data_IF_835032046585
#
_entry.id   IF_835032046585
#
_cell.length_a   1.000
_cell.length_b   1.000
_cell.length_c   1.000
_cell.angle_alpha   90.00
_cell.angle_beta   90.00
_cell.angle_gamma   90.00
#
_symmetry.space_group_name_H-M   'P 1'
#
loop_
_entity.id
_entity.type
_entity.pdbx_description
1 polymer ?
#
# COMPACT_ATOMS: atom_id res chain seq x y z
N UNK A 1 -9.06 0.23 20.09
CA UNK A 1 -9.71 -0.65 19.54
C UNK A 1 -11.18 -0.34 19.32
N UNK A 2 -11.74 -0.21 19.97
CA UNK A 2 -13.55 0.14 20.30
C UNK A 2 -14.00 2.07 19.31
N UNK A 3 -12.67 2.36 19.72
CA UNK A 3 -12.59 3.57 19.02
C UNK A 3 -13.00 3.79 17.46
N UNK A 4 -11.93 2.83 17.07
CA UNK A 4 -11.28 2.67 15.88
C UNK A 4 -12.53 1.76 15.21
N UNK A 5 -12.57 0.92 15.32
CA UNK A 5 -14.04 0.07 15.10
C UNK A 5 -15.17 0.93 15.01
N UNK A 6 -15.69 1.63 16.15
CA UNK A 6 -17.12 2.76 16.35
C UNK A 6 -16.89 4.02 15.33
N UNK A 7 -15.44 4.60 15.55
CA UNK A 7 -15.88 6.04 14.57
C UNK A 7 -15.62 5.61 12.48
N UNK A 8 -14.60 4.30 12.15
CA UNK A 8 -15.18 3.71 11.14
C UNK A 8 -16.06 4.27 9.99
N UNK A 9 -16.07 4.93 8.86
CA UNK A 9 -17.07 5.05 8.00
C UNK A 9 -17.30 3.94 7.95
N UNK A 10 -16.77 3.06 6.99
CA UNK A 10 -17.01 1.53 6.55
C UNK A 10 -18.03 0.88 7.24
N UNK A 11 -17.79 1.31 8.73
CA UNK A 11 -18.61 0.12 9.33
C UNK A 11 -19.70 0.65 9.95
N UNK A 12 -20.16 2.21 9.63
CA UNK A 12 -21.55 2.44 10.28
C UNK A 12 -23.10 1.44 9.81
N UNK A 13 -23.07 0.43 9.24
CA UNK A 13 -24.15 -0.23 9.17
C UNK A 13 -23.81 -1.36 9.78
N UNK A 14 -22.63 -1.74 10.37
CA UNK A 14 -22.47 -3.12 10.80
C UNK A 14 -21.57 -2.40 12.28
N UNK A 15 -21.52 -1.89 13.05
CA UNK A 15 -20.91 -1.29 14.31
C UNK A 15 -20.55 -2.21 15.16
N UNK A 16 -22.00 -2.72 15.56
CA UNK A 16 -21.81 -3.58 16.51
C UNK A 16 -21.34 -5.13 16.17
N UNK A 17 -21.83 -5.96 15.21
CA UNK A 17 -21.30 -7.01 14.34
C UNK A 17 -19.50 -6.87 14.30
N UNK A 18 -19.40 -5.84 14.23
CA UNK A 18 -17.55 -5.30 14.00
C UNK A 18 -17.09 -5.06 15.24
N UNK A 19 -17.65 -4.98 16.19
CA UNK A 19 -17.02 -4.93 17.76
C UNK A 19 -16.76 -6.22 18.39
N UNK A 20 -18.02 -7.16 18.18
CA UNK A 20 -17.87 -8.51 18.10
C UNK A 20 -16.83 -9.57 17.65
N UNK A 21 -16.99 -9.09 16.25
CA UNK A 21 -15.51 -9.40 16.06
C UNK A 21 -14.40 -9.15 16.11
N UNK A 22 -14.35 -7.70 16.05
CA UNK A 22 -12.61 -7.08 16.79
C UNK A 22 -12.79 -7.99 18.01
N UNK A 23 -13.53 -8.24 18.99
CA UNK A 23 -13.19 -8.71 20.51
C UNK A 23 -12.94 -10.06 20.71
N UNK A 24 -14.00 -10.81 19.69
CA UNK A 24 -13.28 -12.52 19.51
C UNK A 24 -12.00 -12.76 18.36
N UNK A 25 -11.68 -11.48 17.85
CA UNK A 25 -10.12 -11.27 17.14
C UNK A 25 -9.05 -11.30 18.54
N UNK A 26 -9.49 -10.50 19.27
CA UNK A 26 -8.45 -10.13 20.38
C UNK A 26 -8.48 -11.25 21.19
N UNK A 27 -9.36 -12.14 21.59
CA UNK A 27 -9.23 -13.63 22.38
C UNK A 27 -8.47 -14.67 21.24
N UNK A 28 -9.15 -14.39 20.13
CA UNK A 28 -8.04 -15.88 19.24
C UNK A 28 -6.91 -15.63 19.19
N UNK A 29 -5.94 -14.56 18.97
CA UNK A 29 -4.65 -14.05 18.75
C UNK A 29 -4.49 -14.48 20.07
N UNK A 30 -4.90 -14.77 21.55
CA UNK A 30 -4.42 -14.76 22.48
C UNK A 30 -4.33 -16.47 22.82
N UNK A 31 -5.26 -17.07 22.51
CA UNK A 31 -5.52 -18.60 23.20
C UNK A 31 -5.14 -19.21 22.00
N UNK A 32 -5.76 -19.11 20.87
CA UNK A 32 -6.06 -20.41 19.35
C UNK A 32 -4.34 -20.01 18.74
N UNK A 33 -4.22 -18.62 18.08
CA UNK A 33 -2.92 -18.22 17.79
C UNK A 33 -3.01 -18.99 15.98
N UNK A 34 -3.84 -19.43 15.34
CA UNK A 34 -4.12 -19.66 14.18
C UNK A 34 -4.46 -19.04 13.20
N UNK A 35 -4.30 -18.99 12.05
CA UNK A 35 -4.44 -18.31 11.16
C UNK A 35 -6.11 -18.57 10.63
N UNK A 36 -7.06 -17.64 10.07
CA UNK A 36 -8.29 -17.91 9.77
C UNK A 36 -8.89 -17.33 8.58
N UNK A 37 -9.23 -17.77 8.17
CA UNK A 37 -9.96 -17.36 6.68
C UNK A 37 -11.36 -16.76 6.41
N UNK A 38 -11.27 -15.25 6.38
CA UNK A 38 -12.01 -14.24 6.54
C UNK A 38 -12.60 -14.14 4.94
N UNK A 39 -13.75 -13.84 4.64
CA UNK A 39 -14.30 -12.90 3.84
C UNK A 39 -13.44 -11.51 3.48
N UNK A 40 -13.35 -11.33 2.23
CA UNK A 40 -13.70 -9.53 1.77
C UNK A 40 -14.85 -8.74 1.52
N UNK A 41 -14.66 -7.73 1.37
CA UNK A 41 -15.97 -6.97 1.18
C UNK A 41 -16.29 -7.13 -0.74
N UNK A 42 -15.47 -7.58 -1.26
CA UNK A 42 -14.97 -7.59 -3.20
C UNK A 42 -15.42 -9.33 -3.21
N UNK A 43 -15.44 -10.01 -2.28
CA UNK A 43 -16.04 -11.46 -2.72
C UNK A 43 -14.64 -12.51 -2.63
N UNK A 44 -13.22 -11.72 -2.64
CA UNK A 44 -11.82 -12.57 -2.46
C UNK A 44 -12.00 -13.39 -0.34
N UNK A 45 -11.38 -13.61 -0.48
CA UNK A 45 -10.92 -14.40 1.06
C UNK A 45 -9.15 -13.72 0.82
N UNK A 46 -9.64 -13.69 2.57
CA UNK A 46 -8.26 -13.21 3.03
C UNK A 46 -7.38 -14.24 4.21
N UNK A 47 -6.37 -14.50 4.30
CA UNK A 47 -6.23 -15.58 5.83
C UNK A 47 -5.45 -14.73 6.35
N UNK A 48 -6.11 -14.22 7.55
CA UNK A 48 -5.53 -13.58 8.69
C UNK A 48 -5.14 -14.33 9.58
N UNK A 49 -3.91 -13.28 9.97
CA UNK A 49 -2.66 -14.45 10.85
C UNK A 49 -2.91 -12.96 12.53
N UNK A 50 -2.68 -14.05 13.43
CA UNK A 50 -2.97 -13.35 14.30
C UNK A 50 -1.30 -12.39 15.04
N UNK A 51 -0.55 -12.21 14.32
CA UNK A 51 0.61 -11.77 14.22
C UNK A 51 1.03 -10.65 13.10
N UNK A 52 -0.27 -10.52 12.66
CA UNK A 52 -0.18 -9.40 11.50
C UNK A 52 -1.00 -8.20 11.58
N UNK A 53 -0.48 -7.13 11.12
CA UNK A 53 -1.70 -5.69 11.69
C UNK A 53 -2.88 -5.84 10.85
N UNK A 54 -2.15 -5.85 9.09
CA UNK A 54 -3.14 -5.97 8.50
C UNK A 54 -4.31 -6.74 8.64
N UNK A 55 -4.33 -7.99 9.34
CA UNK A 55 -5.44 -9.16 9.70
C UNK A 55 -6.10 -8.58 10.80
N UNK A 56 -5.93 -7.63 11.55
CA UNK A 56 -6.82 -6.90 12.05
C UNK A 56 -7.07 -5.52 11.48
N UNK A 57 -6.79 -4.90 10.66
CA UNK A 57 -7.18 -4.25 10.26
C UNK A 57 -8.36 -4.83 9.18
N UNK A 58 -8.48 -5.71 8.78
CA UNK A 58 -9.66 -6.50 8.02
C UNK A 58 -10.90 -6.95 8.65
N UNK A 59 -10.63 -7.47 10.31
CA UNK A 59 -11.44 -7.81 11.49
C UNK A 59 -12.62 -6.53 12.22
N UNK A 60 -11.43 -5.33 12.11
CA UNK A 60 -11.67 -4.07 12.95
C UNK A 60 -12.36 -3.40 11.96
N UNK A 61 -12.42 -3.57 10.56
CA UNK A 61 -13.23 -2.42 9.92
C UNK A 61 -13.26 -3.32 8.48
N UNK A 62 -14.61 -2.88 8.24
CA UNK A 62 -14.88 -3.78 6.56
C UNK A 62 -14.45 -3.36 5.05
N UNK A 63 -13.60 -2.36 5.17
CA UNK A 63 -12.82 -1.83 4.23
C UNK A 63 -11.37 -1.03 5.16
N UNK A 64 -10.30 -1.60 5.06
CA UNK A 64 -9.42 -0.81 5.89
C UNK A 64 -8.39 0.07 4.93
N UNK A 65 -8.30 1.32 5.37
CA UNK A 65 -8.39 2.82 4.81
C UNK A 65 -9.53 3.50 3.76
N UNK A 66 -10.49 3.19 4.35
CA UNK A 66 -11.89 3.38 3.51
C UNK A 66 -11.93 4.80 2.14
N UNK A 67 -11.48 5.35 2.69
CA UNK A 67 -11.42 7.08 2.25
C UNK A 67 -10.44 6.73 1.22
N UNK A 68 -9.12 6.27 1.40
CA UNK A 68 -8.02 6.23 0.22
C UNK A 68 -8.05 4.70 -0.79
N UNK A 69 -8.57 4.41 0.05
CA UNK A 69 -9.22 3.08 -0.86
C UNK A 69 -10.00 3.06 -1.53
N UNK A 70 -11.17 3.71 -1.38
CA UNK A 70 -12.33 3.71 -1.87
C UNK A 70 -12.20 5.26 -3.15
N UNK A 71 -11.14 6.21 -2.91
CA UNK A 71 -10.64 7.17 -3.66
C UNK A 71 -10.12 6.74 -4.87
N UNK A 72 -9.21 5.21 -5.08
CA UNK A 72 -8.23 4.93 -5.48
C UNK A 72 -9.00 3.84 -6.29
N UNK A 73 -10.41 3.13 -5.95
CA UNK A 73 -11.05 2.02 -6.48
C UNK A 73 -11.82 2.89 -7.52
N UNK A 74 -12.24 3.87 -7.11
CA UNK A 74 -13.39 4.82 -8.02
C UNK A 74 -12.30 5.72 -9.17
N UNK A 75 -11.43 5.62 -9.21
CA UNK A 75 -10.76 6.44 -10.36
C UNK A 75 -9.50 5.41 -10.97
N UNK A 76 -9.16 4.67 -10.35
CA UNK A 76 -8.00 3.35 -11.28
C UNK A 76 -9.05 2.81 -12.03
N UNK A 77 -8.55 2.67 -13.70
CA UNK A 77 -8.80 2.14 -14.59
C UNK A 77 -8.12 0.56 -14.46
N UNK A 78 -8.94 -0.42 -15.22
CA UNK A 78 -7.90 -2.06 -15.57
C UNK A 78 -6.95 -1.89 -16.15
N UNK A 79 -6.47 -2.31 -15.57
CA UNK A 79 -4.75 -2.57 -16.01
C UNK A 79 -4.02 -3.01 -15.17
N UNK A 80 -2.42 -3.19 -14.39
CA UNK A 80 -1.60 -3.29 -13.94
C UNK A 80 -1.44 -2.72 -12.62
N UNK A 81 -1.71 -3.19 -11.56
CA UNK A 81 -1.50 -2.57 -10.28
C UNK A 81 0.09 -2.82 -9.80
N UNK A 82 1.13 -1.92 -9.42
CA UNK A 82 2.17 -2.35 -8.92
C UNK A 82 1.51 -1.78 -7.09
N UNK A 83 2.01 -2.84 -6.45
CA UNK A 83 1.92 -2.68 -4.80
C UNK A 83 3.39 -2.97 -4.33
N UNK A 84 4.08 -1.79 -4.25
CA UNK A 84 5.13 -1.63 -3.33
C UNK A 84 5.30 -1.57 -2.07
N UNK A 85 5.75 -2.45 -1.15
CA UNK A 85 5.78 -2.92 0.34
C UNK A 85 4.30 -3.08 0.58
N UNK A 86 4.30 -4.73 -0.27
CA UNK A 86 2.79 -5.58 -0.72
C UNK A 86 2.54 -5.65 1.17
N UNK A 87 2.97 -6.08 1.65
CA UNK A 87 3.29 -7.17 2.70
C UNK A 87 2.43 -8.56 2.68
N UNK A 88 1.32 -8.85 3.38
CA UNK A 88 0.60 -10.06 3.04
C UNK A 88 -0.36 -9.69 1.56
N UNK A 89 -0.62 -8.82 0.81
CA UNK A 89 -1.41 -8.69 -0.31
C UNK A 89 -2.33 -8.71 -0.32
N UNK A 90 -2.76 -7.53 1.24
CA UNK A 90 -4.05 -7.71 1.39
C UNK A 90 -4.71 -6.38 0.58
N UNK A 91 -3.87 -5.26 -0.14
CA UNK A 91 -4.52 -4.19 -0.51
C UNK A 91 -4.57 -4.65 -2.09
N UNK A 92 -3.18 -5.34 -2.83
CA UNK A 92 -3.97 -6.13 -3.92
C UNK A 92 -5.16 -6.99 -4.02
N UNK A 93 -5.34 -7.81 -2.78
CA UNK A 93 -6.95 -8.02 -2.82
C UNK A 93 -7.94 -7.76 -2.93
N UNK A 94 -7.51 -6.25 -2.25
CA UNK A 94 -9.07 -5.55 -2.03
C UNK A 94 -9.18 -4.75 -3.42
N UNK A 95 -8.28 -4.82 -4.01
CA UNK A 95 -8.42 -4.65 -5.81
C UNK A 95 -8.21 -5.01 -6.91
N UNK A 96 -8.47 -6.66 -6.54
CA UNK A 96 -8.09 -7.58 -7.35
C UNK A 96 -9.63 -7.38 -8.37
N UNK A 97 -10.73 -7.11 -8.21
CA UNK A 97 -12.14 -7.04 -8.90
C UNK A 97 -11.85 -5.80 -9.96
N UNK A 98 -10.76 -5.27 -9.65
CA UNK A 98 -10.27 -3.58 -10.25
C UNK A 98 -9.29 -4.20 -11.50
N UNK A 99 -8.74 -5.13 -11.49
CA UNK A 99 -7.54 -4.74 -11.67
C UNK A 99 -7.50 -6.15 -12.60
N UNK A 100 -6.24 -6.35 -13.72
CA UNK A 100 -5.81 -7.29 -14.68
C UNK A 100 -5.30 -8.10 -14.38
N UNK A 101 -3.93 -7.34 -13.46
CA UNK A 101 -2.76 -8.32 -13.04
C UNK A 101 -2.11 -7.12 -11.83
N UNK A 102 -1.94 -7.79 -11.05
CA UNK A 102 -0.09 -6.97 -9.84
C UNK A 102 0.80 -7.78 -10.18
N UNK A 103 1.55 -6.69 -9.76
CA UNK A 103 3.03 -7.21 -9.76
C UNK A 103 3.43 -6.29 -8.10
N UNK A 104 3.56 -7.43 -7.19
CA UNK A 104 3.68 -7.18 -5.77
C UNK A 104 5.27 -7.09 -5.42
N UNK A 105 5.88 -6.21 -4.54
CA UNK A 105 7.31 -5.81 -3.96
C UNK A 105 7.04 -5.93 -2.39
N UNK A 106 7.54 -6.79 -1.71
CA UNK A 106 7.56 -6.87 -0.65
C UNK A 106 8.94 -7.73 -0.17
N UNK A 107 10.06 -6.96 0.60
CA UNK A 107 11.71 -7.55 0.82
C UNK A 107 11.28 -8.35 1.55
N UNK A 108 10.07 -8.64 2.96
CA UNK A 108 10.30 -9.60 3.81
C UNK A 108 10.10 -10.77 3.63
N UNK A 109 10.85 -11.43 3.77
CA UNK A 109 10.05 -13.40 2.90
C UNK A 109 9.46 -13.96 3.69
N UNK A 110 9.25 -13.37 4.75
CA UNK A 110 7.55 -14.01 5.36
C UNK A 110 6.52 -13.56 4.96
N UNK A 111 6.32 -12.17 4.85
CA UNK A 111 5.70 -11.20 4.43
C UNK A 111 5.60 -12.18 2.82
N UNK A 112 6.02 -11.40 1.76
CA UNK A 112 6.18 -12.27 0.84
C UNK A 112 5.62 -13.59 0.18
N UNK A 113 5.80 -14.62 1.19
CA UNK A 113 5.17 -16.20 1.69
C UNK A 113 3.63 -15.71 1.63
N UNK A 114 3.32 -15.13 2.54
CA UNK A 114 1.87 -14.74 3.28
C UNK A 114 1.01 -14.38 2.23
N UNK A 115 1.94 -13.55 1.47
CA UNK A 115 1.18 -12.73 0.30
C UNK A 115 0.58 -13.59 -1.08
N UNK A 116 1.95 -14.72 -1.37
CA UNK A 116 1.56 -15.43 -2.34
C UNK A 116 0.40 -16.62 -1.75
N UNK A 117 0.55 -17.21 0.11
CA UNK A 117 -0.45 -17.77 0.14
C UNK A 117 -2.29 -17.48 0.12
N UNK A 118 -1.98 -15.88 0.55
CA UNK A 118 -3.06 -15.32 0.14
C UNK A 118 -3.74 -14.92 -1.25
N UNK A 119 -2.50 -14.87 -2.16
CA UNK A 119 -3.16 -15.03 -3.87
C UNK A 119 -3.53 -16.38 -3.94
N UNK A 120 -3.07 -17.31 -4.18
CA UNK A 120 -3.46 -18.58 -4.15
C UNK A 120 -4.28 -19.47 -3.83
N UNK A 121 -4.68 -18.53 -2.61
CA UNK A 121 -6.18 -19.12 -1.56
C UNK A 121 -7.26 -18.75 -2.64
N UNK A 122 -7.15 -17.18 -3.32
CA UNK A 122 -8.03 -16.78 -4.66
C UNK A 122 -8.09 -17.36 -6.22
N UNK A 123 -7.30 -18.18 -6.29
CA UNK A 123 -6.48 -18.79 -7.51
C UNK A 123 -6.04 -17.12 -8.77
N UNK A 124 -5.59 -15.95 -7.88
CA UNK A 124 -5.16 -15.33 -8.66
C UNK A 124 -3.37 -15.72 -8.90
N UNK A 125 -3.18 -15.39 -10.22
CA UNK A 125 -1.79 -14.99 -11.06
C UNK A 125 -1.03 -14.38 -10.79
N UNK A 126 -1.19 -13.62 -9.74
CA UNK A 126 -0.29 -12.53 -9.13
C UNK A 126 0.87 -12.47 -9.04
N UNK A 127 1.93 -11.50 -9.17
CA UNK A 127 3.78 -11.62 -9.00
C UNK A 127 3.58 -11.22 -8.25
N UNK A 128 4.55 -12.01 -6.63
CA UNK A 128 5.36 -11.26 -5.58
C UNK A 128 6.68 -11.67 -5.78
N UNK A 129 7.60 -10.44 -5.87
CA UNK A 129 8.98 -10.20 -5.97
C UNK A 129 9.48 -9.84 -4.61
N UNK A 130 10.11 -10.72 -4.00
CA UNK A 130 11.53 -10.49 -2.29
C UNK A 130 11.89 -9.23 -2.90
N UNK A 131 11.82 -8.24 -3.30
CA UNK A 131 12.72 -7.08 -3.86
C UNK A 131 12.28 -5.86 -2.70
N UNK A 132 13.23 -5.11 -2.04
CA UNK A 132 12.75 -4.12 -1.83
C UNK A 132 13.12 -3.18 -2.95
N UNK A 133 12.25 -1.97 -3.45
CA UNK A 133 12.45 -0.75 -3.95
C UNK A 133 13.20 0.31 -3.92
N UNK A 134 14.16 0.58 -4.39
CA UNK A 134 14.87 2.01 -3.85
C UNK A 134 15.29 2.92 -5.19
N UNK A 135 16.06 3.58 -4.75
CA UNK A 135 17.02 4.67 -5.90
C UNK A 135 18.35 4.00 -6.09
N UNK A 136 19.00 2.63 -5.68
CA UNK A 136 19.83 2.09 -5.91
C UNK A 136 19.77 0.78 -5.83
N UNK A 137 20.67 -0.13 -6.66
CA UNK A 137 21.03 -1.34 -6.20
C UNK A 137 21.77 -1.94 -5.40
N UNK A 138 21.64 -3.25 -5.22
CA UNK A 138 22.43 -3.80 -4.49
C UNK A 138 21.79 -4.21 -2.96
N UNK A 139 22.31 -4.82 -1.88
CA UNK A 139 21.60 -5.62 -0.33
C UNK A 139 21.37 -3.74 0.73
N UNK A 140 20.16 -4.08 1.15
CA UNK A 140 19.70 -3.32 2.44
C UNK A 140 19.24 -4.23 3.31
N UNK A 141 19.74 -3.16 4.59
CA UNK A 141 19.53 -4.09 5.65
C UNK A 141 17.77 -3.70 5.75
N UNK A 142 16.89 -4.44 6.81
CA UNK A 142 15.71 -4.57 6.61
C UNK A 142 15.64 -4.59 8.32
N UNK A 143 14.37 -4.07 9.45
CA UNK A 143 14.26 -4.36 10.70
C UNK A 143 13.21 -6.09 10.67
N UNK A 144 13.64 -6.52 11.94
CA UNK A 144 13.15 -7.69 11.30
C UNK A 144 12.68 -8.30 12.74
N UNK A 145 11.41 -7.79 13.61
CA UNK A 145 10.94 -7.95 14.76
C UNK A 145 10.35 -9.29 15.14
N UNK A 146 10.76 -10.08 14.43
CA UNK A 146 10.51 -11.82 14.39
C UNK A 146 9.17 -11.71 14.31
N UNK A 147 8.53 -10.94 13.01
CA UNK A 147 6.37 -11.35 12.76
C UNK A 147 7.10 -10.59 11.46
N UNK A 148 5.38 -10.97 10.71
CA UNK A 148 5.02 -10.18 9.68
C UNK A 148 4.18 -8.88 9.77
N UNK A 149 4.83 -8.37 10.74
CA UNK A 149 3.87 -6.66 11.58
C UNK A 149 4.53 -5.76 10.42
N UNK A 150 3.86 -4.83 10.40
CA UNK A 150 3.71 -4.33 8.95
C UNK A 150 5.18 -2.88 9.39
N UNK A 151 6.11 -2.93 9.92
CA UNK A 151 6.85 -2.45 10.55
C UNK A 151 8.36 -2.71 10.15
N UNK A 152 8.83 -3.58 9.26
CA UNK A 152 9.94 -3.34 8.27
C UNK A 152 10.34 -2.39 7.81
N UNK A 153 11.26 -1.50 8.77
CA UNK A 153 11.83 -0.56 8.37
C UNK A 153 13.05 -0.70 7.18
N UNK A 154 13.40 -0.35 6.43
CA UNK A 154 14.75 0.20 5.87
C UNK A 154 15.72 0.63 6.84
N UNK A 155 16.72 -0.06 7.31
CA UNK A 155 17.85 0.51 7.94
C UNK A 155 19.18 1.61 7.03
N UNK A 156 18.11 2.72 6.99
CA UNK A 156 19.35 3.88 5.97
C UNK A 156 19.29 5.07 6.91
N UNK A 157 20.27 5.02 7.26
CA UNK A 157 21.22 6.36 7.79
C UNK A 157 20.23 6.39 9.48
N UNK A 158 19.98 5.40 9.99
CA UNK A 158 19.74 5.51 11.40
C UNK A 158 20.15 3.86 12.50
N UNK A 159 20.07 3.64 13.40
CA UNK A 159 20.59 2.72 14.23
C UNK A 159 19.50 2.50 14.59
N UNK A 160 19.44 0.55 14.75
CA UNK A 160 18.07 0.21 15.32
C UNK A 160 18.72 -1.04 16.58
N UNK A 161 17.87 -1.42 17.57
CA UNK A 161 18.15 -2.28 18.42
C UNK A 161 17.40 -3.67 18.02
N UNK A 162 16.66 -3.48 17.07
CA UNK A 162 15.69 -4.66 16.44
C UNK A 162 16.75 -5.65 15.54
N UNK A 163 16.45 -7.10 15.57
CA UNK A 163 16.81 -7.67 14.90
C UNK A 163 16.70 -7.34 12.90
N UNK A 164 17.41 -7.19 11.96
CA UNK A 164 17.72 -6.97 11.04
C UNK A 164 18.13 -8.38 10.12
N UNK A 165 17.72 -8.27 8.76
CA UNK A 165 17.65 -9.16 7.65
C UNK A 165 18.16 -8.06 6.11
N UNK A 166 19.15 -8.97 6.08
CA UNK A 166 20.40 -8.15 4.57
C UNK A 166 18.99 -9.14 3.28
N UNK A 167 18.33 -8.04 2.41
CA UNK A 167 17.45 -8.13 1.31
C UNK A 167 18.05 -7.77 0.14
N UNK A 168 17.74 -8.14 -1.06
CA UNK A 168 18.12 -7.71 -2.31
C UNK A 168 16.83 -6.14 -2.44
N UNK A 169 18.06 -5.17 -3.05
CA UNK A 169 16.93 -3.88 -3.62
C UNK A 169 17.54 -3.28 -4.97
N UNK A 170 16.64 -3.07 -5.38
CA UNK A 170 16.55 -2.49 -6.93
C UNK A 170 16.32 -0.79 -7.21
N UNK A 171 16.05 -0.30 -8.45
CA UNK A 171 15.17 0.49 -8.99
C UNK A 171 13.68 -0.30 -9.63
N UNK A 172 12.74 -0.13 -9.98
CA UNK A 172 12.27 -0.35 -10.72
C UNK A 172 12.25 -0.31 -11.80
N UNK A 173 13.09 1.04 -12.14
CA UNK A 173 12.92 0.86 -13.37
C UNK A 173 13.96 -0.09 -14.91
N UNK A 174 14.96 -0.22 -13.57
CA UNK A 174 15.57 -1.57 -14.06
C UNK A 174 15.26 -2.52 -13.92
N UNK A 175 13.95 -3.04 -12.61
CA UNK A 175 13.79 -3.75 -12.87
C UNK A 175 12.38 -4.55 -14.07
N UNK A 176 11.82 -3.51 -14.62
CA UNK A 176 11.33 -3.63 -15.64
C UNK A 176 11.71 -4.26 -17.08
N UNK A 177 13.08 -3.20 -16.96
CA UNK A 177 14.14 -3.22 -18.26
C UNK A 177 14.14 -4.69 -18.37
N UNK A 178 14.71 -5.23 -17.36
CA UNK A 178 14.70 -6.90 -17.07
C UNK A 178 13.34 -7.93 -17.09
N UNK A 179 12.54 -7.37 -17.31
CA UNK A 179 11.35 -7.87 -17.12
C UNK A 179 11.02 -8.12 -18.44
N UNK A 180 9.93 -8.94 -19.17
CA UNK A 180 8.99 -9.09 -19.93
C UNK A 180 7.79 -7.99 -19.97
N UNK A 181 7.41 -7.70 -20.99
CA UNK A 181 6.69 -6.67 -21.06
C UNK A 181 5.12 -6.80 -20.42
N UNK A 182 4.94 -6.02 -19.38
CA UNK A 182 3.58 -5.76 -18.53
C UNK A 182 2.66 -6.63 -19.33
N UNK A 183 1.41 -7.18 -19.13
CA UNK A 183 0.81 -7.76 -19.77
C UNK A 183 -0.72 -6.47 -20.03
N UNK A 184 -0.62 -5.25 -19.47
CA UNK A 184 -1.26 -4.28 -19.90
C UNK A 184 -0.96 -3.10 -19.44
N UNK A 185 -1.68 -1.78 -19.75
CA UNK A 185 -1.08 -0.53 -18.87
C UNK A 185 -0.74 -0.37 -17.38
N UNK A 186 -0.06 0.04 -16.86
CA UNK A 186 -0.34 0.47 -15.18
C UNK A 186 -0.93 1.22 -15.03
N UNK A 187 -2.02 0.57 -13.95
CA UNK A 187 -3.22 1.27 -13.51
C UNK A 187 -2.96 2.38 -12.63
N UNK A 188 -2.36 1.77 -11.65
CA UNK A 188 -2.12 2.51 -10.55
C UNK A 188 -0.56 2.33 -9.78
N UNK A 189 -0.16 2.93 -9.27
CA UNK A 189 1.32 2.59 -8.15
C UNK A 189 0.89 2.85 -6.83
N UNK A 190 0.75 1.91 -6.06
CA UNK A 190 1.09 2.06 -4.45
C UNK A 190 2.38 1.96 -3.46
N UNK A 191 3.06 3.09 -2.99
CA UNK A 191 4.54 3.25 -2.29
C UNK A 191 3.90 3.29 -0.95
N UNK A 192 3.96 2.28 0.00
CA UNK A 192 4.24 1.76 1.24
C UNK A 192 5.19 1.33 2.19
N UNK A 193 6.02 2.08 2.52
CA UNK A 193 7.65 1.66 2.41
C UNK A 193 8.40 2.17 3.71
N UNK A 194 7.53 2.19 4.50
CA UNK A 194 7.75 2.51 6.59
C UNK A 194 9.12 3.75 6.27
N UNK A 195 8.76 4.23 5.59
CA UNK A 195 9.54 5.82 5.32
C UNK A 195 10.65 5.63 4.40
N UNK A 196 11.00 5.06 3.62
CA UNK A 196 11.70 5.37 2.34
C UNK A 196 11.34 5.56 0.94
N UNK A 197 9.99 6.26 0.89
CA UNK A 197 8.91 6.36 -0.17
C UNK A 197 9.79 7.23 -1.14
N UNK A 198 10.78 8.43 -0.90
CA UNK A 198 11.22 9.02 -1.56
C UNK A 198 12.50 8.42 -2.42
N UNK A 199 13.01 7.62 -1.39
CA UNK A 199 13.87 6.79 -2.49
C UNK A 199 13.49 6.02 -3.37
N UNK A 200 12.53 5.15 -2.99
CA UNK A 200 11.50 4.78 -4.09
C UNK A 200 10.63 5.32 -5.01
N UNK A 201 10.51 6.56 -4.91
CA UNK A 201 10.17 7.72 -5.64
C UNK A 201 11.41 8.32 -6.95
N UNK A 202 12.42 8.33 -6.04
CA UNK A 202 13.79 8.47 -7.32
C UNK A 202 13.93 7.41 -7.94
N UNK A 203 13.74 6.17 -7.16
CA UNK A 203 14.21 4.88 -8.57
C UNK A 203 12.92 4.47 -9.46
N UNK A 204 11.57 5.20 -9.43
CA UNK A 204 10.77 4.91 -10.46
C UNK A 204 10.22 6.17 -11.41
N UNK A 205 11.33 6.97 -11.66
CA UNK A 205 10.68 8.72 -12.21
C UNK A 205 10.72 8.12 -13.61
N UNK A 206 11.70 7.09 -13.72
CA UNK A 206 11.97 6.35 -15.31
C UNK A 206 10.16 6.44 -16.15
N UNK A 207 9.65 5.91 -15.06
CA UNK A 207 8.24 4.74 -15.38
C UNK A 207 6.97 5.64 -14.73
N UNK A 208 7.03 6.41 -14.23
CA UNK A 208 5.95 7.76 -13.90
C UNK A 208 6.47 8.72 -15.17
N UNK A 209 7.24 8.92 -15.49
CA UNK A 209 7.53 9.53 -17.48
C UNK A 209 6.97 8.83 -18.81
N UNK A 210 6.97 7.74 -18.49
CA UNK A 210 6.82 6.55 -19.59
C UNK A 210 5.60 6.16 -19.44
N UNK A 211 5.25 5.69 -18.72
CA UNK A 211 4.03 4.67 -18.16
C UNK A 211 2.65 5.42 -17.79
N UNK A 212 3.53 6.83 -17.27
CA UNK A 212 1.97 7.62 -16.48
C UNK A 212 0.98 7.16 -16.11
N UNK A 213 0.99 6.59 -14.81
CA UNK A 213 0.11 5.57 -14.01
C UNK A 213 -1.22 7.17 -13.77
N UNK A 214 -2.18 6.32 -13.91
CA UNK A 214 -3.36 7.88 -13.57
C UNK A 214 -3.07 7.95 -11.75
N UNK A 215 -3.02 7.45 -10.99
CA UNK A 215 -2.98 7.45 -9.96
C UNK A 215 -1.37 6.53 -9.17
N UNK A 216 -0.73 7.26 -8.49
CA UNK A 216 0.00 7.11 -7.71
C UNK A 216 -0.11 7.59 -6.33
N UNK A 217 -0.40 5.97 -5.17
CA UNK A 217 -0.70 6.18 -3.87
C UNK A 217 0.60 6.04 -2.77
N UNK A 218 0.69 6.95 -1.89
CA UNK A 218 1.95 6.66 -1.29
C UNK A 218 1.46 7.20 0.43
N UNK A 219 2.02 6.57 1.39
CA UNK A 219 2.04 6.64 2.53
C UNK A 219 2.94 8.12 2.68
N UNK A 220 2.36 9.07 3.81
CA UNK A 220 2.99 10.29 4.31
C UNK A 220 3.19 9.93 5.72
N UNK A 221 4.56 10.06 5.95
CA UNK A 221 4.45 10.01 7.85
C UNK A 221 5.35 10.91 8.01
N UNK A 222 5.20 11.14 9.35
CA UNK A 222 6.56 12.26 10.14
C UNK A 222 7.65 12.44 9.68
N UNK A 223 8.13 11.10 9.38
CA UNK A 223 9.75 11.28 9.04
C UNK A 223 9.56 11.34 7.43
N UNK A 224 9.09 11.40 6.07
CA UNK A 224 8.62 11.82 5.23
C UNK A 224 8.77 13.18 4.85
N UNK A 225 10.25 13.39 3.85
CA UNK A 225 9.88 14.71 3.47
C UNK A 225 9.17 15.18 2.45
N UNK A 226 8.08 15.49 2.75
CA UNK A 226 6.44 15.82 1.60
C UNK A 226 7.60 16.62 0.70
N UNK A 227 8.16 18.04 0.98
CA UNK A 227 8.56 18.98 0.03
C UNK A 227 9.21 18.09 -0.69
N UNK A 228 10.28 17.15 -0.56
CA UNK A 228 10.89 16.27 -1.27
C UNK A 228 10.16 15.85 -2.51
N UNK A 229 9.43 14.87 -1.97
CA UNK A 229 8.22 14.21 -2.43
C UNK A 229 7.20 15.14 -3.59
N UNK A 230 6.93 15.90 -3.38
CA UNK A 230 5.99 16.89 -4.64
C UNK A 230 7.13 17.50 -5.38
N UNK A 231 8.00 17.68 -5.23
CA UNK A 231 9.37 18.58 -6.33
C UNK A 231 9.48 16.83 -6.99
N UNK A 232 9.64 15.60 -6.98
CA UNK A 232 10.16 14.45 -7.22
C UNK A 232 9.20 14.08 -8.50
N UNK A 233 7.60 14.71 -7.77
CA UNK A 233 6.06 14.36 -8.89
C UNK A 233 6.25 15.54 -9.87
N UNK A 234 6.72 16.48 -9.34
CA UNK A 234 6.75 17.81 -10.20
C UNK A 234 7.87 17.47 -11.36
N UNK A 235 8.55 17.01 -11.44
CA UNK A 235 9.74 16.39 -11.88
C UNK A 235 9.32 15.73 -13.25
N UNK A 236 8.36 15.15 -12.60
CA UNK A 236 7.41 14.21 -14.10
C UNK A 236 6.25 14.55 -14.55
N UNK A 237 5.88 15.81 -14.32
CA UNK A 237 4.35 16.48 -14.42
C UNK A 237 3.12 15.87 -13.47
N UNK A 238 3.93 15.54 -12.49
CA UNK A 238 2.62 15.16 -11.43
C UNK A 238 2.57 16.11 -10.55
N UNK A 239 0.89 16.22 -9.87
CA UNK A 239 0.74 16.80 -8.57
C UNK A 239 -0.07 16.40 -7.57
N UNK A 240 0.14 16.49 -6.01
CA UNK A 240 -0.48 15.53 -5.49
C UNK A 240 -1.39 16.37 -4.63
N UNK A 241 -2.54 15.30 -4.27
CA UNK A 241 -3.52 15.48 -3.53
C UNK A 241 -3.53 14.97 -2.65
N UNK A 242 -4.47 15.65 -1.54
CA UNK A 242 -4.74 15.03 -0.18
C UNK A 242 -6.27 15.08 -0.44
N UNK A 243 -6.71 13.53 0.09
CA UNK A 243 -8.34 13.56 0.03
C UNK A 243 -8.80 13.68 1.57
N UNK A 244 -9.15 14.70 1.82
CA UNK A 244 -9.65 15.38 3.13
C UNK A 244 -11.57 14.82 3.46
N UNK A 245 -11.88 14.15 4.37
CA UNK A 245 -13.08 13.88 4.34
C UNK A 245 -14.01 13.11 2.73
N UNK A 246 -13.07 12.83 2.35
CA UNK A 246 -13.54 11.94 0.97
C UNK A 246 -13.98 13.08 0.06
N UNK A 247 -13.45 14.36 -0.04
CA UNK A 247 -12.90 14.95 -1.16
C UNK A 247 -11.82 15.34 -1.41
N UNK A 248 -11.28 15.65 -2.91
CA UNK A 248 -10.22 15.36 -2.84
C UNK A 248 -9.60 16.99 -3.03
N UNK A 249 -8.16 17.22 -2.65
CA UNK A 249 -7.80 18.45 -2.61
C UNK A 249 -6.09 18.88 -2.80
N UNK A 250 -5.71 19.87 -3.36
CA UNK A 250 -4.33 19.58 -3.54
C UNK A 250 -3.66 19.66 -2.80
N UNK A 251 -2.34 19.07 -2.46
CA UNK A 251 -1.28 18.69 -1.02
C UNK A 251 -1.34 19.92 -1.13
N UNK A 252 -0.79 20.29 0.50
CA UNK A 252 0.55 21.45 0.66
C UNK A 252 1.38 21.15 1.56
N UNK A 253 2.32 21.44 1.27
CA UNK A 253 3.41 21.12 2.51
C UNK A 253 3.61 21.43 3.70
N UNK A 254 2.29 21.58 4.12
CA UNK A 254 1.56 21.71 5.42
C UNK A 254 0.59 20.58 6.01
N UNK A 255 0.21 19.46 4.85
CA UNK A 255 -0.32 17.98 5.17
C UNK A 255 -0.22 17.65 6.27
N UNK A 256 -0.93 17.17 7.39
CA UNK A 256 -0.24 16.29 8.11
C UNK A 256 -0.15 15.23 8.02
N UNK A 257 0.85 14.58 8.72
CA UNK A 257 1.42 13.27 8.21
C UNK A 257 0.81 12.16 9.21
N UNK A 258 0.78 10.71 8.91
CA UNK A 258 0.01 9.86 9.43
C UNK A 258 -0.80 9.57 8.33
N UNK A 259 -1.22 9.66 6.70
CA UNK A 259 -1.99 9.50 6.03
C UNK A 259 -1.85 8.75 4.75
N UNK A 260 -2.41 8.51 3.56
CA UNK A 260 -2.22 8.53 2.70
C UNK A 260 -2.56 9.44 1.86
N UNK A 261 -1.40 10.07 0.45
CA UNK A 261 -1.64 10.96 -0.13
C UNK A 261 -1.47 10.12 -1.51
N UNK A 262 -2.17 10.89 -2.63
CA UNK A 262 -2.33 10.62 -4.03
C UNK A 262 -0.94 11.83 -4.61
N UNK A 263 -0.73 10.95 -6.03
CA UNK A 263 0.01 11.71 -7.19
C UNK A 263 -0.75 11.45 -8.59
N UNK A 264 -1.28 12.29 -9.38
CA UNK A 264 -1.84 12.21 -10.49
C UNK A 264 -1.12 13.10 -11.95
N UNK A 265 -1.01 12.18 -13.22
CA UNK A 265 -0.38 13.54 -14.01
C UNK A 265 -1.27 14.84 -14.39
N UNK A 266 -0.75 15.99 -14.60
CA UNK A 266 -1.18 17.34 -14.07
C UNK A 266 -2.38 17.18 -15.58
N UNK A 267 -2.46 16.74 -16.61
CA UNK A 267 -2.94 16.54 -17.62
C UNK A 267 -4.50 16.08 -17.56
N UNK A 268 -4.42 15.46 -16.18
CA UNK A 268 -5.54 14.55 -15.34
C UNK A 268 -6.18 15.36 -14.31
N UNK A 269 -5.31 16.27 -13.67
CA UNK A 269 -5.63 17.05 -12.74
C UNK A 269 -7.03 17.38 -12.65
N UNK A 270 -8.02 18.05 -13.71
CA UNK A 270 -8.97 18.44 -13.22
C UNK A 270 -10.20 17.32 -12.87
N UNK A 271 -9.73 15.98 -13.40
CA UNK A 271 -10.73 14.74 -13.22
C UNK A 271 -10.91 14.66 -11.96
N UNK A 272 -9.78 14.55 -10.56
CA UNK A 272 -9.78 14.50 -9.56
C UNK A 272 -10.20 15.69 -8.66
N UNK A 273 -9.32 17.01 -8.77
CA UNK A 273 -9.42 18.10 -7.85
C UNK A 273 -10.44 19.45 -9.19
N UNK A 274 -11.16 19.29 -9.39
CA UNK A 274 -12.37 20.39 -10.08
C UNK A 274 -11.66 21.76 -9.23
N UNK A 275 -11.50 22.70 -10.81
CA UNK A 275 -11.52 24.18 -10.48
C UNK A 275 -12.07 24.64 -9.15
N UNK A 276 -11.55 25.82 -8.55
CA UNK A 276 -12.26 26.33 -7.21
C UNK A 276 -13.86 26.75 -8.26
N UNK A 277 -15.09 26.64 -8.13
CA UNK A 277 -15.64 27.61 -8.21
C UNK A 277 -15.59 29.23 -7.96
N UNK A 278 -15.12 29.89 -8.16
CA UNK A 278 -14.89 31.38 -7.91
C UNK A 278 -16.40 31.83 -8.03
#
# INVERSE_FOLDING_TARGET
MVGSVWHDESNRHARLRRLFLAGGWQVWKRVVRTPVVVPLFNGFRFRAYPDCQASSAVLYTRIPNFKCLSFLRRHMEKGVFLDIGANVGLISLLLADKIHHAILFEPNPAAAARARENLALNHLGFEVHELALSDQTGLVEIENAGGVDSCNRTVVGFTTSLPTISVRRQTLDLFLAEHDALPAPISAVKIDVEGHENSVLRGILGLLGTHRPKLVMFEYLQRTNLAETMELFSRVGYRVIEVKAGAPAWATPQASPLQDLFACPEELAAEFVPPSSD
#
